data_IF_826357612862
#
_entry.id   IF_826357612862
#
_cell.length_a   1.000
_cell.length_b   1.000
_cell.length_c   1.000
_cell.angle_alpha   90.00
_cell.angle_beta   90.00
_cell.angle_gamma   90.00
#
_symmetry.space_group_name_H-M   'P 1'
#
loop_
_entity.id
_entity.type
_entity.pdbx_description
1 polymer ?
#
# COMPACT_ATOMS: atom_id res chain seq x y z
N UNK A 1 5.13 -10.06 -27.76
CA UNK A 1 4.36 -10.23 -25.96
C UNK A 1 6.10 -10.44 -25.80
N UNK A 2 5.77 -9.27 -24.33
CA UNK A 2 7.00 -9.77 -23.79
C UNK A 2 6.82 -10.88 -23.35
N UNK A 3 8.38 -11.88 -23.37
CA UNK A 3 8.74 -13.24 -22.89
C UNK A 3 8.70 -12.89 -21.22
N UNK A 4 7.52 -13.94 -20.85
CA UNK A 4 7.29 -13.50 -19.15
C UNK A 4 8.38 -14.56 -19.09
N UNK A 5 9.38 -14.52 -18.97
CA UNK A 5 10.37 -15.26 -18.07
C UNK A 5 9.83 -15.65 -16.42
N UNK A 6 10.08 -17.37 -16.48
CA UNK A 6 9.32 -17.95 -15.21
C UNK A 6 9.81 -17.08 -14.03
N UNK A 7 9.53 -16.50 -13.14
CA UNK A 7 9.86 -15.91 -11.76
C UNK A 7 10.42 -17.44 -11.51
N UNK A 8 12.08 -17.63 -10.74
CA UNK A 8 12.39 -18.20 -9.95
C UNK A 8 11.66 -18.12 -8.47
N UNK A 9 11.47 -19.32 -7.58
CA UNK A 9 10.76 -19.43 -6.39
C UNK A 9 11.67 -18.18 -5.40
N UNK A 10 12.55 -18.17 -5.60
CA UNK A 10 13.32 -16.73 -4.70
C UNK A 10 12.90 -15.33 -5.01
N UNK A 11 13.02 -15.33 -6.42
CA UNK A 11 13.04 -13.91 -6.73
C UNK A 11 11.18 -13.49 -6.55
N UNK A 12 10.03 -14.40 -6.60
CA UNK A 12 9.11 -14.43 -6.19
C UNK A 12 8.36 -14.00 -4.79
N UNK A 13 9.26 -14.53 -3.74
CA UNK A 13 9.46 -14.36 -2.48
C UNK A 13 10.02 -12.83 -1.94
N UNK A 14 11.54 -12.46 -2.85
CA UNK A 14 11.47 -10.88 -2.56
C UNK A 14 10.57 -10.31 -3.69
N UNK A 15 10.21 -10.40 -4.01
CA UNK A 15 9.00 -9.37 -4.97
C UNK A 15 7.51 -9.40 -4.14
N UNK A 16 7.79 -10.58 -3.38
CA UNK A 16 5.93 -10.67 -2.36
C UNK A 16 6.28 -10.07 -1.04
N UNK A 17 7.79 -9.97 -0.61
CA UNK A 17 7.95 -9.11 0.56
C UNK A 17 8.22 -7.84 0.47
N UNK A 18 8.73 -6.99 -1.21
CA UNK A 18 8.66 -5.30 -1.26
C UNK A 18 7.44 -5.22 -1.34
N UNK A 19 6.74 -6.19 -2.08
CA UNK A 19 5.42 -4.97 -2.30
C UNK A 19 4.44 -5.28 -1.21
N UNK A 20 4.66 -6.27 -0.75
CA UNK A 20 4.01 -5.85 0.70
C UNK A 20 4.43 -5.29 1.79
N UNK A 21 5.61 -4.30 1.57
CA UNK A 21 6.14 -3.76 2.59
C UNK A 21 5.81 -2.21 1.73
N UNK A 22 6.20 -1.74 0.62
CA UNK A 22 5.22 -0.82 0.07
C UNK A 22 4.07 -0.43 0.52
N UNK A 23 3.08 -1.55 0.25
CA UNK A 23 1.53 -1.78 0.27
C UNK A 23 1.08 -1.15 1.85
N UNK A 24 1.89 -1.84 2.96
CA UNK A 24 1.66 -1.19 4.09
C UNK A 24 2.51 0.03 4.72
N UNK A 25 3.19 0.14 4.02
CA UNK A 25 4.02 1.74 4.01
C UNK A 25 3.06 2.66 3.56
N UNK A 26 2.84 2.76 2.29
CA UNK A 26 1.68 3.46 1.27
C UNK A 26 0.76 3.66 2.40
N UNK A 27 -0.29 2.47 2.71
CA UNK A 27 -1.65 2.42 3.19
C UNK A 27 -1.24 3.01 4.92
N UNK A 28 -0.45 2.58 5.49
CA UNK A 28 0.01 3.17 6.81
C UNK A 28 -0.11 4.80 6.81
N UNK A 29 1.20 5.25 5.83
CA UNK A 29 1.01 6.54 6.19
C UNK A 29 -0.04 7.54 5.77
N UNK A 30 -0.83 6.94 4.72
CA UNK A 30 -1.93 7.99 4.28
C UNK A 30 -3.33 7.46 5.59
N UNK A 31 -3.15 6.54 5.86
CA UNK A 31 -3.98 6.35 6.84
C UNK A 31 -4.10 7.13 8.47
N UNK A 32 -2.72 7.15 8.51
CA UNK A 32 -2.24 7.49 9.83
C UNK A 32 -2.53 9.42 10.01
N UNK A 33 -1.76 9.63 8.44
CA UNK A 33 -1.87 11.35 8.43
C UNK A 33 -3.82 11.44 8.06
N UNK A 34 -4.66 10.69 7.51
CA UNK A 34 -5.59 10.70 7.70
C UNK A 34 -6.66 11.00 9.34
N UNK A 35 -6.07 10.12 10.33
CA UNK A 35 -6.54 9.69 11.40
C UNK A 35 -5.94 11.51 12.17
N UNK A 36 -4.80 11.91 12.21
CA UNK A 36 -4.26 12.99 12.73
C UNK A 36 -5.41 13.82 12.60
N UNK A 37 -5.51 14.20 10.95
CA UNK A 37 -6.62 15.46 10.66
C UNK A 37 -7.55 15.38 11.07
N UNK A 38 -8.57 13.77 11.11
CA UNK A 38 -9.52 13.94 11.59
C UNK A 38 -9.26 13.93 12.86
N UNK A 39 -8.34 14.05 13.80
CA UNK A 39 -7.80 14.24 15.55
C UNK A 39 -8.64 15.79 15.63
N UNK A 40 -7.90 16.74 14.51
CA UNK A 40 -7.31 17.56 15.15
C UNK A 40 -8.74 18.45 14.51
N UNK A 41 -9.82 17.77 13.93
CA UNK A 41 -10.86 18.79 13.41
C UNK A 41 -12.58 18.18 13.76
N UNK A 42 -12.08 16.59 14.14
CA UNK A 42 -13.49 16.13 14.60
C UNK A 42 -13.45 16.31 16.17
N UNK A 43 -14.71 16.21 16.43
CA UNK A 43 -15.04 16.28 18.08
C UNK A 43 -15.15 14.30 18.51
N UNK A 44 -15.81 13.89 17.12
CA UNK A 44 -16.50 12.53 17.83
C UNK A 44 -15.42 11.42 17.52
N UNK A 45 -14.10 12.00 16.79
CA UNK A 45 -12.89 10.89 16.79
C UNK A 45 -12.77 10.58 15.23
N UNK A 46 -11.93 9.42 14.96
CA UNK A 46 -11.91 8.73 13.62
C UNK A 46 -12.55 7.88 13.51
N UNK A 47 -13.30 7.33 12.72
CA UNK A 47 -13.59 6.20 12.28
C UNK A 47 -12.92 5.10 11.59
N UNK A 48 -12.85 4.04 12.84
CA UNK A 48 -11.84 3.09 12.57
C UNK A 48 -12.39 2.05 10.81
N UNK A 49 -13.75 2.09 10.29
CA UNK A 49 -13.68 1.81 9.55
C UNK A 49 -12.61 2.79 7.62
N UNK A 50 -13.03 3.72 8.26
CA UNK A 50 -12.29 4.92 7.43
C UNK A 50 -10.58 4.73 7.23
N UNK A 51 -10.45 4.56 8.53
CA UNK A 51 -9.12 4.09 8.60
C UNK A 51 -8.81 2.93 7.81
N UNK A 52 -9.66 2.00 7.78
CA UNK A 52 -9.21 0.46 7.15
C UNK A 52 -9.65 0.85 5.21
N UNK A 53 -10.17 1.72 5.39
CA UNK A 53 -10.64 1.81 3.97
C UNK A 53 -9.35 2.56 3.02
N UNK A 54 -8.80 3.70 3.37
CA UNK A 54 -7.66 4.52 3.81
C UNK A 54 -6.77 3.37 3.58
N UNK A 55 -6.28 2.81 4.33
CA UNK A 55 -5.66 2.15 4.23
C UNK A 55 -5.22 1.48 2.93
N UNK A 56 -6.37 0.40 2.75
CA UNK A 56 -6.37 -0.66 1.66
C UNK A 56 -6.28 -0.01 0.27
N UNK A 57 -7.06 0.90 0.35
CA UNK A 57 -6.89 1.64 -1.12
C UNK A 57 -5.38 2.43 -1.47
N UNK A 58 -5.21 3.38 -0.63
CA UNK A 58 -3.59 3.65 -0.89
C UNK A 58 -2.70 2.63 -0.82
N UNK A 59 -2.59 1.56 0.02
CA UNK A 59 -1.61 0.59 -0.24
C UNK A 59 -2.09 -0.14 -1.27
N UNK A 60 -2.76 -0.26 -2.25
CA UNK A 60 -3.25 -0.83 -2.81
C UNK A 60 -2.46 -0.04 -4.25
N UNK A 61 -2.86 1.31 -4.08
CA UNK A 61 -2.29 2.46 -5.34
C UNK A 61 -0.85 2.32 -5.15
N UNK A 62 0.12 2.38 -3.30
CA UNK A 62 1.15 2.00 -4.21
C UNK A 62 2.07 1.17 -4.64
N UNK A 63 1.31 -0.14 -4.03
CA UNK A 63 1.88 -1.25 -4.58
C UNK A 63 1.60 -1.42 -6.39
N UNK A 64 1.08 -0.82 -6.91
CA UNK A 64 0.74 -0.55 -8.14
C UNK A 64 1.36 -0.09 -8.90
N UNK A 65 1.87 1.52 -8.23
CA UNK A 65 3.16 1.99 -8.75
C UNK A 65 4.29 1.62 -8.32
N UNK A 66 4.31 0.58 -7.14
CA UNK A 66 5.28 -0.10 -7.02
C UNK A 66 6.12 -0.83 -8.25
N UNK A 67 4.93 -1.77 -8.41
CA UNK A 67 5.02 -2.40 -10.15
C UNK A 67 5.35 -2.01 -10.63
N UNK A 68 4.54 -1.02 -11.32
CA UNK A 68 4.92 -0.39 -12.67
C UNK A 68 6.27 0.20 -13.12
N UNK A 69 6.96 0.72 -11.44
CA UNK A 69 8.25 0.88 -11.56
C UNK A 69 9.42 -0.13 -11.79
N UNK A 70 9.13 -1.14 -10.91
CA UNK A 70 9.86 -2.38 -11.42
C UNK A 70 9.35 -3.40 -12.75
N UNK A 71 8.59 -2.63 -13.35
CA UNK A 71 8.49 -3.37 -14.93
C UNK A 71 8.88 -2.66 -15.98
N UNK A 72 8.95 -1.48 -15.41
CA UNK A 72 9.81 0.03 -16.12
C UNK A 72 10.97 -0.30 -16.78
#
# INVERSE_FOLDING_TARGET
MPSSTPLTPARAVVLFVVYTVVFAVGGGLAAGIMAFVFEAIARDGYDPNVYAITFGVTGFIAYRLARRVAEG
#
